data_IF_055668829802
#
_entry.id   IF_055668829802
#
_cell.length_a   1.000
_cell.length_b   1.000
_cell.length_c   1.000
_cell.angle_alpha   90.00
_cell.angle_beta   90.00
_cell.angle_gamma   90.00
#
_symmetry.space_group_name_H-M   'P 1'
#
loop_
_entity.id
_entity.type
_entity.pdbx_description
1 polymer ?
#
# COMPACT_ATOMS: atom_id res chain seq x y z
N UNK A 1 -7.71 -20.65 -5.21
CA UNK A 1 -8.09 -20.49 -3.96
C UNK A 1 -7.07 -19.30 -2.87
N UNK A 2 -5.70 -18.51 -3.66
CA UNK A 2 -5.31 -17.17 -3.38
C UNK A 2 -5.97 -16.14 -2.85
N UNK A 3 -6.52 -16.01 -4.52
CA UNK A 3 -7.21 -14.81 -4.94
C UNK A 3 -8.49 -14.33 -3.72
N UNK A 4 -9.10 -15.53 -3.36
CA UNK A 4 -10.25 -15.80 -2.55
C UNK A 4 -9.52 -15.41 -1.14
N UNK A 5 -8.51 -15.61 -0.79
CA UNK A 5 -8.41 -15.44 0.61
C UNK A 5 -8.11 -13.62 0.64
N UNK A 6 -7.34 -13.00 -0.48
CA UNK A 6 -7.07 -11.59 -0.25
C UNK A 6 -8.31 -10.96 -0.37
N UNK A 7 -9.41 -11.26 -0.75
CA UNK A 7 -10.56 -10.84 -0.84
C UNK A 7 -11.16 -10.37 0.37
N UNK A 8 -11.28 -11.82 1.13
CA UNK A 8 -12.01 -11.93 1.99
C UNK A 8 -11.25 -11.47 3.29
N UNK A 9 -9.77 -11.23 3.40
CA UNK A 9 -9.20 -10.54 4.34
C UNK A 9 -9.03 -9.28 3.93
N UNK A 10 -9.22 -8.25 3.02
CA UNK A 10 -9.54 -7.40 2.32
C UNK A 10 -10.17 -6.22 3.50
N UNK A 11 -9.54 -5.36 4.01
CA UNK A 11 -10.55 -4.31 5.31
C UNK A 11 -10.72 -2.68 4.49
N UNK A 12 -12.39 -2.87 4.66
CA UNK A 12 -12.31 -0.87 4.83
C UNK A 12 -12.09 0.08 6.22
N UNK A 13 -12.20 0.82 5.87
CA UNK A 13 -12.40 2.04 6.84
C UNK A 13 -13.76 1.80 7.65
N UNK A 14 -14.22 2.68 8.29
CA UNK A 14 -16.11 3.00 8.78
C UNK A 14 -16.46 3.37 7.82
N UNK A 15 -15.72 4.62 7.24
CA UNK A 15 -16.81 5.18 6.12
C UNK A 15 -16.74 4.38 4.40
N UNK A 16 -16.80 3.14 4.72
CA UNK A 16 -16.47 2.07 3.61
C UNK A 16 -15.10 2.67 2.33
N UNK A 17 -14.43 3.34 2.86
CA UNK A 17 -12.82 3.61 2.13
C UNK A 17 -12.11 2.25 1.87
N UNK A 18 -11.51 2.12 1.15
CA UNK A 18 -10.74 0.90 0.52
C UNK A 18 -9.69 1.46 1.52
N UNK A 19 -8.83 0.30 1.96
CA UNK A 19 -7.71 0.88 3.12
C UNK A 19 -6.60 -0.26 3.11
N UNK A 20 -7.09 -1.39 2.43
CA UNK A 20 -6.28 -2.80 2.56
C UNK A 20 -6.09 -3.74 3.55
N UNK A 21 -5.20 -4.60 4.07
CA UNK A 21 -4.71 -5.50 4.87
C UNK A 21 -4.47 -5.36 5.80
N UNK A 22 -4.58 -6.26 6.66
CA UNK A 22 -3.15 -5.91 8.13
C UNK A 22 -2.58 -6.36 8.11
N UNK A 23 -1.01 -5.98 8.42
CA UNK A 23 0.59 -6.58 8.39
C UNK A 23 0.48 -7.82 8.98
N UNK A 24 -1.04 -8.71 9.84
CA UNK A 24 -0.70 -9.50 10.78
C UNK A 24 -1.80 -10.15 10.54
N UNK A 25 -1.69 -11.61 10.50
CA UNK A 25 -3.28 -12.62 10.86
C UNK A 25 -2.89 -13.36 11.32
N UNK A 26 -3.51 -13.84 13.15
CA UNK A 26 -3.34 -14.79 13.32
C UNK A 26 -4.67 -15.16 13.71
N UNK A 27 -4.49 -16.84 13.22
CA UNK A 27 -5.61 -17.89 13.44
C UNK A 27 -5.93 -17.76 14.77
N UNK A 28 -5.50 -17.19 16.10
CA UNK A 28 -6.24 -17.46 17.04
C UNK A 28 -6.86 -16.64 17.46
N UNK A 29 -7.24 -15.41 17.19
CA UNK A 29 -7.78 -14.02 17.57
C UNK A 29 -8.35 -13.61 16.30
N UNK A 30 -9.73 -13.22 16.20
CA UNK A 30 -10.34 -12.19 15.91
C UNK A 30 -9.96 -10.74 15.97
N UNK A 31 -8.95 -10.30 15.61
CA UNK A 31 -8.20 -8.97 15.84
C UNK A 31 -9.69 -7.74 15.58
N UNK A 32 -9.95 -7.22 16.13
CA UNK A 32 -10.85 -6.19 16.29
C UNK A 32 -10.26 -4.93 15.80
N UNK A 33 -8.66 -5.47 16.21
CA UNK A 33 -8.39 -3.43 15.66
C UNK A 33 -7.60 -4.15 13.98
N UNK A 34 -7.84 -3.38 13.13
CA UNK A 34 -6.65 -2.89 11.90
C UNK A 34 -5.97 -1.80 12.46
N UNK A 35 -4.12 -2.99 12.47
CA UNK A 35 -3.53 -2.37 12.21
C UNK A 35 -3.17 -1.60 10.62
N UNK A 36 -3.11 -0.27 10.80
CA UNK A 36 -2.69 0.03 9.29
C UNK A 36 -1.05 0.22 8.57
N UNK A 37 -0.42 -0.67 8.17
CA UNK A 37 0.92 -0.77 7.82
C UNK A 37 1.04 -0.36 6.49
N UNK A 38 2.20 0.45 5.91
CA UNK A 38 2.27 0.96 4.69
C UNK A 38 3.09 0.40 4.00
N UNK A 39 4.03 -0.56 4.67
CA UNK A 39 5.61 -1.06 4.60
C UNK A 39 5.55 -1.91 3.33
N UNK A 40 6.47 -2.29 2.80
CA UNK A 40 6.90 -2.90 1.71
C UNK A 40 7.14 -4.41 1.78
N UNK A 41 7.27 -4.61 3.35
CA UNK A 41 7.37 -6.12 3.37
C UNK A 41 6.39 -6.69 3.81
N UNK A 42 5.29 -6.45 4.57
CA UNK A 42 4.19 -6.98 4.83
C UNK A 42 2.95 -5.74 5.48
N UNK A 43 2.89 -4.79 4.60
CA UNK A 43 2.08 -3.33 4.63
C UNK A 43 1.37 -3.59 3.53
N UNK A 44 0.15 -2.83 3.27
CA UNK A 44 -0.69 -2.69 2.23
C UNK A 44 -0.22 -2.63 0.80
N UNK A 45 0.06 -1.39 0.71
CA UNK A 45 1.36 -1.22 -0.80
C UNK A 45 2.27 -2.34 -0.75
N UNK A 46 2.79 -2.65 -0.38
CA UNK A 46 3.81 -3.85 -1.23
C UNK A 46 2.97 -5.14 -1.51
N UNK A 47 1.71 -5.59 -0.72
CA UNK A 47 0.37 -6.46 -1.12
C UNK A 47 0.17 -5.83 -2.23
N UNK A 48 -0.17 -4.64 -2.57
CA UNK A 48 -0.84 -4.08 -3.47
C UNK A 48 -0.43 -4.21 -4.90
N UNK A 49 1.00 -3.61 -4.36
CA UNK A 49 2.11 -3.85 -5.58
C UNK A 49 2.05 -5.08 -6.43
N UNK A 50 2.37 -5.97 -5.28
CA UNK A 50 2.25 -7.71 -5.76
C UNK A 50 0.66 -8.07 -6.50
N UNK A 51 -0.31 -7.37 -6.04
CA UNK A 51 -1.48 -7.88 -6.58
C UNK A 51 -1.40 -7.21 -8.25
N UNK A 52 -0.65 -5.85 -8.04
CA UNK A 52 -0.59 -4.91 -9.32
C UNK A 52 -0.01 -5.65 -10.63
N UNK A 53 1.29 -6.52 -10.12
CA UNK A 53 2.22 -7.29 -10.78
C UNK A 53 1.18 -8.65 -11.32
N UNK A 54 0.94 -9.06 -10.88
CA UNK A 54 0.03 -10.75 -11.02
C UNK A 54 -0.99 -10.03 -11.92
N UNK A 55 -1.68 -9.46 -11.79
CA UNK A 55 -2.84 -8.90 -12.61
C UNK A 55 -2.39 -8.72 -14.05
N UNK A 56 -1.54 -8.05 -14.05
CA UNK A 56 -0.95 -7.86 -15.88
C UNK A 56 -0.58 -9.17 -16.58
N UNK A 57 0.44 -10.19 -15.37
CA UNK A 57 0.58 -11.40 -15.75
C UNK A 57 -1.00 -12.26 -16.16
N UNK A 58 -1.66 -12.80 -15.23
CA UNK A 58 -2.81 -13.08 -15.58
C UNK A 58 -4.32 -12.41 -16.30
N UNK A 59 -4.15 -11.56 -16.60
CA UNK A 59 -5.14 -10.56 -17.33
C UNK A 59 -6.21 -10.78 -16.32
N UNK A 60 -6.34 -10.20 -14.88
CA UNK A 60 -7.46 -10.09 -13.90
C UNK A 60 -7.40 -8.23 -14.32
N UNK A 61 -8.53 -7.55 -14.86
CA UNK A 61 -8.40 -6.33 -14.12
C UNK A 61 -8.58 -5.54 -13.46
N UNK A 62 -9.65 -6.70 -12.40
CA UNK A 62 -10.29 -5.80 -10.86
C UNK A 62 -9.46 -6.41 -9.66
N UNK A 63 -8.38 -6.77 -10.05
CA UNK A 63 -7.11 -6.43 -9.44
C UNK A 63 -6.38 -5.58 -9.27
N UNK A 64 -5.82 -5.41 -10.87
CA UNK A 64 -5.47 -3.75 -11.36
C UNK A 64 -6.05 -2.86 -10.31
N UNK A 65 -7.26 -2.95 -10.91
CA UNK A 65 -7.97 -1.60 -9.92
C UNK A 65 -8.03 -1.52 -8.43
N UNK A 66 -8.05 -2.39 -8.36
CA UNK A 66 -8.22 -3.15 -6.36
C UNK A 66 -6.68 -2.61 -5.93
N UNK A 67 -5.50 -2.93 -6.78
CA UNK A 67 -4.56 -2.61 -6.51
C UNK A 67 -4.41 -1.00 -5.81
N UNK A 68 -5.04 -0.72 -7.45
CA UNK A 68 -4.95 1.31 -6.90
C UNK A 68 -5.28 1.48 -6.54
N UNK A 69 -6.96 1.37 -6.15
CA UNK A 69 -7.58 1.59 -5.16
C UNK A 69 -7.06 1.59 -3.20
N UNK A 70 -5.94 0.79 -3.33
CA UNK A 70 -5.41 0.85 -2.29
C UNK A 70 -4.39 2.02 -1.96
N UNK A 71 -3.77 1.92 -3.08
CA UNK A 71 -2.72 3.04 -3.47
C UNK A 71 -3.25 4.41 -3.26
N UNK A 72 -4.25 4.71 -3.44
CA UNK A 72 -5.26 6.30 -2.88
C UNK A 72 -5.26 6.17 -2.06
N UNK A 73 -6.38 5.23 -1.38
CA UNK A 73 -6.16 5.07 -0.26
C UNK A 73 -5.06 5.84 0.71
N UNK A 74 -4.31 4.88 1.05
CA UNK A 74 -2.68 5.12 1.52
C UNK A 74 -2.37 6.76 1.38
N UNK A 75 -2.71 7.24 0.29
CA UNK A 75 -2.25 8.65 0.48
C UNK A 75 -3.03 9.21 1.54
N UNK A 76 -4.06 9.04 1.69
CA UNK A 76 -5.07 9.67 2.97
C UNK A 76 -3.93 9.65 4.13
N UNK A 77 -3.60 8.33 4.61
CA UNK A 77 -2.97 7.44 5.52
C UNK A 77 -1.53 8.40 5.55
N UNK A 78 -1.25 8.35 4.72
CA UNK A 78 0.41 8.91 4.56
C UNK A 78 0.59 10.31 5.23
N UNK A 79 -0.28 11.60 4.93
CA UNK A 79 -0.89 12.23 5.29
C UNK A 79 -0.80 12.99 7.34
N UNK A 80 -1.34 11.62 7.58
CA UNK A 80 -1.99 11.33 9.05
C UNK A 80 -0.72 10.57 10.03
N UNK A 81 -0.01 10.09 9.47
CA UNK A 81 0.74 9.18 10.23
C UNK A 81 2.38 9.19 10.07
N UNK A 82 3.16 9.49 10.84
CA UNK A 82 4.10 9.52 11.39
C UNK A 82 4.91 8.61 10.87
N UNK A 83 5.83 8.68 9.49
CA UNK A 83 6.98 7.34 9.36
C UNK A 83 8.51 7.99 9.75
N UNK A 84 8.76 7.01 10.82
CA UNK A 84 9.76 7.16 12.04
C UNK A 84 11.57 7.18 10.86
N UNK A 85 11.78 6.60 10.18
CA UNK A 85 12.69 6.40 9.09
C UNK A 85 12.69 5.69 8.14
N UNK A 86 14.22 6.36 7.28
CA UNK A 86 14.17 6.11 5.94
C UNK A 86 14.12 4.83 5.44
N UNK A 87 14.35 3.30 5.56
CA UNK A 87 14.18 2.21 5.61
C UNK A 87 13.47 1.71 4.61
N UNK A 88 14.31 0.88 3.11
CA UNK A 88 13.64 0.17 2.65
C UNK A 88 12.59 -0.68 2.94
N UNK A 89 12.47 -1.11 3.60
CA UNK A 89 11.64 -2.58 4.13
C UNK A 89 10.60 -1.85 5.14
N UNK A 90 10.36 -0.84 6.01
CA UNK A 90 9.65 -0.36 6.77
C UNK A 90 9.81 1.50 6.83
N UNK A 91 10.27 2.10 5.69
CA UNK A 91 10.48 3.39 5.76
C UNK A 91 9.60 4.38 4.58
N UNK A 92 10.06 5.60 4.73
CA UNK A 92 10.08 6.07 3.87
C UNK A 92 10.59 6.03 2.61
N UNK A 93 11.83 5.12 2.73
CA UNK A 93 12.30 4.78 0.93
C UNK A 93 11.59 3.87 0.29
N UNK A 94 11.01 2.83 1.24
CA UNK A 94 9.93 1.51 0.72
C UNK A 94 8.80 1.99 -0.05
N UNK A 95 8.59 3.24 0.78
CA UNK A 95 7.25 3.42 0.33
C UNK A 95 7.38 4.54 -1.36
N UNK A 96 8.24 5.16 -1.01
CA UNK A 96 8.86 5.84 -2.10
C UNK A 96 8.93 5.47 -3.21
N UNK A 97 9.55 4.46 -3.43
CA UNK A 97 9.75 3.29 -4.30
C UNK A 97 8.52 2.60 -4.85
N UNK A 98 7.94 2.58 -3.92
CA UNK A 98 6.43 1.89 -4.25
C UNK A 98 5.35 2.70 -4.87
N UNK A 99 5.12 4.00 -4.64
CA UNK A 99 4.81 5.17 -5.69
C UNK A 99 4.99 5.34 -6.49
N UNK A 100 6.77 5.69 -6.87
CA UNK A 100 7.26 5.54 -8.04
C UNK A 100 6.83 4.50 -9.09
N UNK A 101 7.26 3.46 -8.80
CA UNK A 101 6.81 2.49 -9.17
C UNK A 101 5.39 2.05 -10.06
N UNK A 102 4.53 2.68 -9.10
CA UNK A 102 3.24 3.07 -9.53
C UNK A 102 2.81 3.63 -10.61
N UNK A 103 3.31 5.29 -10.45
CA UNK A 103 3.65 6.30 -11.68
C UNK A 103 4.25 5.56 -12.85
N UNK A 104 5.10 4.86 -12.47
CA UNK A 104 5.88 4.09 -13.94
C UNK A 104 4.57 3.39 -14.66
N UNK A 105 4.37 2.94 -13.87
CA UNK A 105 3.00 1.86 -14.53
C UNK A 105 1.59 2.46 -15.34
N UNK A 106 1.19 3.56 -13.78
CA UNK A 106 -0.09 4.04 -14.06
C UNK A 106 0.00 5.05 -15.13
N UNK A 107 0.69 6.25 -14.96
CA UNK A 107 1.21 7.81 -15.48
C UNK A 107 0.53 9.02 -14.18
N UNK A 108 -0.04 8.20 -13.25
CA UNK A 108 -0.99 9.06 -12.31
C UNK A 108 -0.09 9.93 -11.59
N UNK A 109 -0.13 11.32 -11.72
CA UNK A 109 0.58 12.68 -11.41
C UNK A 109 0.37 12.10 -9.76
N UNK A 110 -0.61 11.75 -9.55
CA UNK A 110 -0.81 11.55 -7.70
C UNK A 110 0.05 11.43 -7.35
N UNK A 111 0.92 10.14 -7.96
CA UNK A 111 1.44 9.06 -7.12
C UNK A 111 2.83 9.47 -7.52
N UNK A 112 2.98 10.49 -8.34
CA UNK A 112 4.70 11.18 -8.67
C UNK A 112 4.90 11.94 -7.77
N UNK A 113 3.46 13.03 -7.43
CA UNK A 113 3.85 14.13 -5.98
C UNK A 113 4.50 13.12 -4.88
N UNK A 114 3.55 11.96 -4.43
CA UNK A 114 3.86 11.26 -3.31
C UNK A 114 5.27 10.98 -3.38
N UNK A 115 5.75 10.04 -4.03
CA UNK A 115 7.19 9.91 -4.66
C UNK A 115 8.27 11.13 -4.58
N UNK A 116 8.21 12.37 -4.53
CA UNK A 116 9.07 13.64 -4.56
C UNK A 116 8.60 13.88 -3.32
N UNK A 117 7.52 14.07 -2.40
CA UNK A 117 7.56 14.79 -1.44
C UNK A 117 8.58 13.60 -0.06
N UNK A 118 8.39 12.15 -0.15
CA UNK A 118 8.70 11.60 0.30
C UNK A 118 10.66 11.60 -0.33
N UNK A 119 10.90 11.85 -0.99
CA UNK A 119 12.48 12.08 -1.36
C UNK A 119 13.01 13.32 -0.79
N UNK A 120 11.66 14.11 -0.82
CA UNK A 120 12.47 15.77 -0.26
C UNK A 120 12.69 15.36 1.35
N UNK A 121 11.52 14.66 1.68
CA UNK A 121 11.93 14.44 3.72
C UNK A 121 12.96 13.26 4.21
N UNK A 122 13.29 12.67 3.00
CA UNK A 122 14.60 12.04 3.08
C UNK A 122 15.88 12.21 3.39
N UNK A 123 15.82 13.07 2.12
CA UNK A 123 16.89 14.27 1.95
C UNK A 123 17.14 15.60 3.11
N UNK A 124 15.86 15.93 3.57
CA UNK A 124 15.94 16.87 4.71
C UNK A 124 16.29 16.38 5.84
N UNK A 125 15.97 15.11 6.53
CA UNK A 125 16.33 14.57 7.52
C UNK A 125 17.44 13.27 7.38
N UNK A 126 18.17 13.26 6.91
CA UNK A 126 19.36 12.44 5.96
C UNK A 126 20.24 13.21 7.28
#
# INVERSE_FOLDING_TARGET
>A
KGLSYYEKTFQTNKIGKIIGWNGRVSAEVESEKFEYNLSWCYGSLGMARVLYNISKIIDIPKLQELATDVFHSSIYYLNSSEILNNAICHGRSGIMLLFNLMYLDTGESQFKAISDNLFKEIVNKA
#
